data_IF_513689015291
#
_entry.id   IF_513689015291
#
_cell.length_a   1.000
_cell.length_b   1.000
_cell.length_c   1.000
_cell.angle_alpha   90.00
_cell.angle_beta   90.00
_cell.angle_gamma   90.00
#
_symmetry.space_group_name_H-M   'P 1'
#
loop_
_entity.id
_entity.type
_entity.pdbx_description
1 polymer ?
#
# COMPACT_ATOMS: atom_id res chain seq x y z
N UNK A 1 -60.49 3.96 -12.25
CA UNK A 1 -59.59 4.55 -12.76
C UNK A 1 -58.29 3.81 -11.79
N UNK A 2 -57.43 3.07 -12.54
CA UNK A 2 -56.42 2.08 -12.23
C UNK A 2 -54.91 2.99 -11.94
N UNK A 3 -54.34 2.66 -10.69
CA UNK A 3 -52.95 3.83 -10.28
C UNK A 3 -51.95 2.52 -10.92
N UNK A 4 -51.82 2.77 -11.71
CA UNK A 4 -49.95 1.96 -12.34
C UNK A 4 -49.21 2.35 -11.11
N UNK A 5 -48.67 1.44 -10.53
CA UNK A 5 -47.53 1.40 -9.67
C UNK A 5 -46.50 1.36 -10.74
N UNK A 6 -45.29 2.08 -10.48
CA UNK A 6 -44.02 1.92 -11.16
C UNK A 6 -43.27 1.29 -10.08
N UNK A 7 -42.53 0.17 -10.45
CA UNK A 7 -41.36 -0.15 -9.22
C UNK A 7 -40.65 0.17 -9.87
N UNK A 8 -39.75 1.35 -9.14
CA UNK A 8 -38.79 1.43 -9.09
C UNK A 8 -37.22 0.61 -9.10
N UNK A 9 -36.48 -0.05 -10.02
CA UNK A 9 -35.66 -1.36 -9.84
C UNK A 9 -34.45 -0.41 -9.28
N UNK A 10 -33.94 -0.33 -8.31
CA UNK A 10 -32.93 0.59 -7.98
C UNK A 10 -31.58 -0.77 -8.48
N UNK A 11 -31.00 -0.97 -9.14
CA UNK A 11 -29.62 -1.52 -9.69
C UNK A 11 -28.88 -0.85 -8.54
N UNK A 12 -28.36 -2.02 -7.55
CA UNK A 12 -27.00 -1.70 -6.66
C UNK A 12 -26.59 -2.62 -7.66
N UNK A 13 -25.75 -1.61 -8.19
CA UNK A 13 -24.21 -2.28 -8.87
C UNK A 13 -23.15 -2.53 -7.60
N UNK A 14 -23.16 -3.79 -7.50
CA UNK A 14 -22.06 -4.39 -6.64
C UNK A 14 -20.54 -3.97 -7.24
N UNK A 15 -20.26 -2.91 -6.78
CA UNK A 15 -18.53 -2.75 -7.52
C UNK A 15 -17.56 -3.91 -6.58
N UNK A 16 -17.19 -4.52 -7.91
CA UNK A 16 -16.51 -5.99 -7.32
C UNK A 16 -14.71 -5.43 -6.85
N UNK A 17 -14.66 -5.70 -6.43
CA UNK A 17 -12.93 -5.43 -6.19
C UNK A 17 -12.45 -6.64 -6.48
N UNK A 18 -12.21 -6.64 -8.32
CA UNK A 18 -11.20 -7.10 -8.59
C UNK A 18 -10.16 -6.66 -9.43
N UNK A 19 -9.30 -7.30 -10.05
CA UNK A 19 -8.16 -6.78 -10.79
C UNK A 19 -8.27 -5.91 -12.06
N UNK A 20 -10.08 -6.10 -12.33
CA UNK A 20 -10.38 -5.14 -13.06
C UNK A 20 -10.46 -3.81 -13.40
N UNK A 21 -10.59 -3.41 -12.20
CA UNK A 21 -9.81 -1.63 -12.24
C UNK A 21 -8.28 -1.16 -12.95
N UNK A 22 -7.36 -2.16 -13.45
CA UNK A 22 -6.20 -1.99 -13.55
C UNK A 22 -6.16 -1.59 -15.23
N UNK A 23 -7.00 -3.30 -15.50
CA UNK A 23 -7.29 -3.56 -17.10
C UNK A 23 -8.49 -1.94 -18.10
N UNK A 24 -9.14 -2.12 -17.14
CA UNK A 24 -10.15 -1.12 -17.42
C UNK A 24 -9.26 0.47 -17.55
N UNK A 25 -8.36 0.81 -16.69
CA UNK A 25 -7.70 2.08 -17.04
C UNK A 25 -6.29 1.87 -17.80
N UNK A 26 -6.34 0.71 -18.09
CA UNK A 26 -5.18 0.58 -19.21
C UNK A 26 -3.84 0.79 -18.83
N UNK A 27 -3.72 0.43 -17.15
CA UNK A 27 -2.62 0.56 -16.52
C UNK A 27 -2.29 -0.46 -15.80
N UNK A 28 -0.57 -1.45 -16.08
CA UNK A 28 -0.12 -2.01 -15.15
C UNK A 28 0.34 -1.67 -14.03
N UNK A 29 0.38 -2.68 -12.94
CA UNK A 29 1.03 -2.58 -11.56
C UNK A 29 1.99 -3.60 -11.56
N UNK A 30 2.85 -3.87 -10.91
CA UNK A 30 3.87 -4.53 -10.71
C UNK A 30 4.50 -3.76 -9.18
N UNK A 31 4.54 -4.91 -7.90
CA UNK A 31 4.86 -4.37 -6.95
C UNK A 31 6.24 -5.07 -6.93
N UNK A 32 7.60 -3.99 -6.52
CA UNK A 32 8.56 -4.99 -6.56
C UNK A 32 9.48 -4.77 -5.37
N UNK A 33 8.93 -4.36 -4.61
CA UNK A 33 8.90 -5.07 -3.07
C UNK A 33 8.19 -4.21 -1.79
N UNK A 34 7.82 -4.68 -0.60
CA UNK A 34 7.88 -3.70 0.38
C UNK A 34 8.35 -4.10 1.61
N UNK A 35 8.30 -3.50 1.92
CA UNK A 35 9.11 -3.02 4.12
C UNK A 35 8.38 -2.78 4.86
N UNK A 36 7.90 -3.66 5.69
CA UNK A 36 7.12 -4.11 6.90
C UNK A 36 7.69 -3.54 8.09
N UNK A 37 7.55 -1.99 8.50
CA UNK A 37 8.90 -1.69 9.18
C UNK A 37 7.77 -0.95 10.86
N UNK A 38 8.36 -0.69 11.67
CA UNK A 38 8.15 0.15 12.57
C UNK A 38 7.33 1.67 12.80
N UNK A 39 6.67 2.42 13.64
CA UNK A 39 5.99 3.27 13.77
C UNK A 39 7.53 4.29 14.16
N UNK A 40 8.16 5.18 13.20
CA UNK A 40 9.17 6.10 13.20
C UNK A 40 8.48 7.54 14.08
N UNK A 41 9.30 7.69 14.97
CA UNK A 41 8.97 9.52 15.35
C UNK A 41 9.04 10.32 14.10
N UNK A 42 8.05 10.82 13.93
CA UNK A 42 7.84 12.37 13.13
C UNK A 42 8.82 13.30 13.46
N UNK A 43 9.93 12.98 13.04
CA UNK A 43 11.49 13.78 13.30
C UNK A 43 12.16 13.76 11.45
N UNK A 44 12.55 14.90 11.01
CA UNK A 44 13.68 14.80 9.86
C UNK A 44 14.17 13.71 9.19
N UNK A 45 14.10 12.46 9.00
CA UNK A 45 14.76 11.51 8.40
C UNK A 45 14.83 12.26 6.97
N UNK A 46 16.41 12.54 7.05
CA UNK A 46 16.96 12.83 5.65
C UNK A 46 16.63 12.32 4.35
N UNK A 47 16.76 10.79 5.00
CA UNK A 47 17.13 9.16 3.76
C UNK A 47 15.70 8.61 4.36
N UNK A 48 14.82 8.21 3.74
CA UNK A 48 13.40 7.99 3.19
C UNK A 48 12.88 6.81 3.75
N UNK A 49 13.71 6.14 4.95
CA UNK A 49 13.58 5.23 5.14
C UNK A 49 14.19 4.86 6.68
N UNK A 50 14.91 6.13 7.63
CA UNK A 50 15.15 6.08 8.95
C UNK A 50 15.07 7.39 9.61
N UNK A 51 13.73 7.09 10.44
CA UNK A 51 13.94 7.90 11.78
C UNK A 51 14.11 8.01 13.17
N UNK A 52 14.72 9.03 13.89
CA UNK A 52 13.97 8.51 15.22
C UNK A 52 12.84 7.85 15.83
N UNK A 53 12.95 7.02 16.72
CA UNK A 53 12.02 6.00 17.38
C UNK A 53 11.22 6.97 18.02
N UNK A 54 9.63 6.81 17.87
CA UNK A 54 8.60 7.32 18.78
C UNK A 54 8.74 6.45 19.46
N UNK A 55 8.61 8.02 20.42
CA UNK A 55 8.59 7.52 22.38
C UNK A 55 7.48 6.53 22.82
N UNK A 56 8.48 5.40 23.47
CA UNK A 56 7.45 4.49 23.97
C UNK A 56 7.53 3.36 23.25
N UNK A 57 8.80 3.27 21.88
CA UNK A 57 8.51 2.32 20.93
C UNK A 57 9.76 1.34 21.16
N UNK A 58 9.84 0.40 21.00
CA UNK A 58 11.45 -0.73 20.72
C UNK A 58 11.91 -0.81 19.88
N UNK A 59 12.84 0.58 19.65
CA UNK A 59 13.83 0.35 18.05
C UNK A 59 14.82 1.12 18.90
N UNK A 60 16.00 0.47 18.94
CA UNK A 60 17.51 0.79 19.52
C UNK A 60 18.14 1.52 18.49
N UNK A 61 18.25 2.33 17.43
CA UNK A 61 18.66 3.25 17.10
C UNK A 61 18.09 3.96 15.99
N UNK A 62 17.73 3.23 14.68
CA UNK A 62 17.07 3.35 13.18
C UNK A 62 15.83 3.06 13.61
N UNK A 63 14.89 3.54 13.03
CA UNK A 63 13.63 3.07 12.76
C UNK A 63 13.48 2.99 11.25
N UNK A 64 12.83 1.93 10.75
CA UNK A 64 12.46 1.94 9.32
C UNK A 64 11.08 1.81 9.20
N UNK A 65 10.73 2.65 8.29
CA UNK A 65 9.07 2.79 7.95
C UNK A 65 8.33 2.01 7.17
N UNK A 66 7.17 1.71 7.02
CA UNK A 66 6.37 0.57 6.02
C UNK A 66 6.33 1.60 4.84
N UNK A 67 6.65 0.99 3.68
CA UNK A 67 7.13 1.18 2.21
C UNK A 67 6.50 0.33 1.10
N UNK A 68 5.95 0.34 -0.24
CA UNK A 68 5.55 -0.09 -0.90
C UNK A 68 6.57 0.48 -2.21
N UNK A 69 7.47 -0.06 -3.19
CA UNK A 69 7.59 0.08 -4.28
C UNK A 69 6.88 -0.05 -5.61
N UNK A 70 6.37 0.02 -6.36
CA UNK A 70 5.83 -0.22 -7.42
C UNK A 70 6.66 0.00 -9.02
N UNK A 71 6.20 -0.49 -10.05
CA UNK A 71 6.42 -0.63 -10.94
C UNK A 71 5.01 0.23 -11.83
N UNK A 72 4.93 1.12 -12.38
CA UNK A 72 3.65 1.36 -12.91
C UNK A 72 3.63 1.41 -14.18
N UNK A 73 2.68 0.97 -15.40
CA UNK A 73 3.36 1.02 -16.87
C UNK A 73 1.81 1.58 -17.34
N UNK A 74 1.85 2.86 -17.91
CA UNK A 74 0.14 3.15 -18.77
C UNK A 74 0.49 3.02 -20.22
N UNK A 75 -0.64 2.09 -20.95
CA UNK A 75 -0.90 2.07 -22.28
C UNK A 75 -2.19 2.82 -22.51
N UNK A 76 -2.14 3.81 -21.78
CA UNK A 76 -3.79 4.61 -21.67
C UNK A 76 -3.46 5.64 -22.81
N UNK A 77 -4.08 6.30 -23.50
CA UNK A 77 -3.71 7.39 -24.50
C UNK A 77 -3.90 8.84 -24.31
N UNK A 78 -3.93 8.56 -22.98
CA UNK A 78 -3.67 9.89 -21.92
C UNK A 78 -3.46 9.63 -20.84
N UNK A 79 -3.01 10.87 -20.00
CA UNK A 79 -2.37 10.57 -18.43
C UNK A 79 -3.44 10.19 -17.43
N UNK A 80 -3.39 9.17 -16.46
CA UNK A 80 -3.65 8.84 -15.73
C UNK A 80 -3.46 9.01 -14.39
N UNK A 81 -3.98 9.31 -13.28
CA UNK A 81 -4.41 9.87 -11.97
C UNK A 81 -4.49 8.46 -10.93
N UNK A 82 -3.52 7.70 -10.38
CA UNK A 82 -3.15 6.82 -9.71
C UNK A 82 -2.85 7.01 -8.30
N UNK A 83 -3.44 6.46 -7.53
CA UNK A 83 -3.81 6.60 -6.07
C UNK A 83 -3.19 5.08 -5.40
N UNK A 84 -2.41 4.87 -4.60
CA UNK A 84 -2.14 3.95 -3.76
C UNK A 84 -3.01 4.28 -2.58
N UNK A 85 -4.14 3.58 -2.40
CA UNK A 85 -4.59 4.31 -1.12
C UNK A 85 -4.68 2.82 0.22
N UNK A 86 -4.35 1.87 0.06
CA UNK A 86 -4.25 0.94 1.41
C UNK A 86 -3.03 -0.24 0.75
N UNK A 87 -2.66 -1.12 1.98
CA UNK A 87 -1.68 -2.47 1.96
C UNK A 87 -2.44 -3.28 3.07
N UNK A 88 -3.19 -4.22 2.34
CA UNK A 88 -3.63 -4.89 3.01
C UNK A 88 -2.73 -6.42 3.24
N UNK A 89 -2.56 -6.43 4.77
CA UNK A 89 -1.23 -7.80 5.59
C UNK A 89 -2.59 -8.91 6.09
N UNK A 90 -1.66 -9.97 5.19
CA UNK A 90 -2.96 -11.75 5.50
C UNK A 90 -1.18 -12.18 6.31
N UNK A 91 -2.31 -13.17 7.40
CA UNK A 91 -1.29 -14.22 7.94
C UNK A 91 -2.31 -15.59 7.50
N UNK A 92 -1.42 -15.89 6.30
CA UNK A 92 -2.47 -17.52 5.83
C UNK A 92 -3.46 -16.47 5.15
N UNK A 93 -4.88 -16.82 5.49
CA UNK A 93 -6.32 -15.82 4.36
C UNK A 93 -6.60 -15.14 5.71
N UNK A 94 -6.27 -15.38 6.71
CA UNK A 94 -6.29 -13.96 8.12
C UNK A 94 -5.95 -12.68 7.83
N UNK A 95 -6.85 -11.32 7.34
CA UNK A 95 -6.33 -9.53 7.27
C UNK A 95 -6.32 -9.64 8.49
N UNK A 96 -4.88 -9.12 8.80
CA UNK A 96 -3.99 -8.94 10.40
C UNK A 96 -3.87 -7.65 10.20
N UNK A 97 -4.15 -6.79 9.22
CA UNK A 97 -3.42 -4.91 9.25
C UNK A 97 -4.40 -4.91 7.65
N UNK A 98 -4.59 -3.06 7.62
CA UNK A 98 -4.45 -2.18 6.80
C UNK A 98 -3.44 -1.37 6.79
N UNK A 99 -2.41 -0.67 5.83
CA UNK A 99 -2.09 0.03 6.42
C UNK A 99 -2.52 1.00 5.42
N UNK A 100 -2.33 2.48 5.52
CA UNK A 100 -2.82 3.25 4.73
C UNK A 100 -1.27 4.02 3.73
N UNK A 101 -2.16 4.14 2.63
CA UNK A 101 -0.68 5.13 1.76
C UNK A 101 -0.76 6.53 2.00
N UNK A 102 0.23 6.96 2.18
CA UNK A 102 0.96 8.21 2.70
C UNK A 102 1.98 8.39 1.62
N UNK A 103 2.24 9.80 1.37
CA UNK A 103 3.31 10.66 0.73
C UNK A 103 3.92 9.35 -0.32
N UNK A 104 3.94 9.85 -1.30
CA UNK A 104 4.08 9.01 -2.83
C UNK A 104 5.08 9.95 -3.39
N UNK A 105 6.34 9.11 -4.14
CA UNK A 105 7.22 9.86 -4.51
C UNK A 105 7.96 8.70 -6.11
N UNK A 106 8.51 9.38 -6.77
CA UNK A 106 8.84 8.71 -8.03
C UNK A 106 9.80 8.90 -8.74
N UNK A 107 11.08 7.82 -8.91
CA UNK A 107 12.03 7.67 -9.69
C UNK A 107 12.11 8.33 -11.10
N UNK A 108 12.94 9.73 -10.82
CA UNK A 108 13.52 10.71 -12.51
C UNK A 108 14.60 9.65 -12.41
N UNK A 109 15.06 8.76 -12.69
CA UNK A 109 16.87 8.44 -12.56
C UNK A 109 17.89 8.93 -11.88
N UNK A 110 17.38 9.72 -10.97
CA UNK A 110 18.85 9.89 -10.22
C UNK A 110 18.28 10.01 -8.69
N UNK A 111 16.88 10.19 -8.24
CA UNK A 111 16.06 10.17 -6.67
C UNK A 111 14.93 10.31 -6.76
N UNK A 112 14.49 9.85 -6.02
CA UNK A 112 13.11 10.09 -5.84
C UNK A 112 12.60 11.25 -5.29
N UNK A 113 11.63 12.15 -6.46
CA UNK A 113 10.96 13.26 -5.76
C UNK A 113 9.56 13.26 -5.72
N UNK A 114 9.11 14.13 -5.22
CA UNK A 114 7.82 14.06 -4.61
C UNK A 114 6.69 13.66 -5.88
N UNK A 115 5.33 12.75 -6.10
CA UNK A 115 4.93 12.68 -7.04
C UNK A 115 3.50 12.40 -6.54
N UNK A 116 2.85 13.50 -7.08
CA UNK A 116 1.46 13.64 -7.39
C UNK A 116 0.24 12.63 -7.85
N UNK A 117 0.89 11.09 -7.76
CA UNK A 117 -0.10 10.24 -8.60
C UNK A 117 -0.30 10.50 -10.26
N UNK A 118 0.13 11.17 -10.77
CA UNK A 118 0.11 11.37 -12.49
C UNK A 118 1.04 10.43 -12.94
N UNK A 119 0.53 9.08 -13.68
CA UNK A 119 0.86 8.93 -14.52
C UNK A 119 1.24 8.78 -15.98
N UNK A 120 2.47 9.45 -16.77
CA UNK A 120 2.30 10.24 -18.05
C UNK A 120 1.86 9.00 -18.52
N UNK A 121 0.71 9.30 -20.37
CA UNK A 121 0.17 8.38 -21.07
C UNK A 121 1.47 7.63 -21.32
N UNK A 122 1.60 6.31 -22.08
CA UNK A 122 2.36 5.20 -22.42
C UNK A 122 3.49 5.76 -21.91
N UNK A 123 3.53 5.96 -20.56
CA UNK A 123 4.84 5.61 -19.62
C UNK A 123 5.17 4.97 -18.99
N UNK A 124 6.21 4.51 -18.25
CA UNK A 124 6.69 3.62 -17.25
C UNK A 124 6.98 4.68 -15.69
N UNK A 125 6.93 4.49 -14.86
CA UNK A 125 7.05 5.10 -13.60
C UNK A 125 7.83 3.65 -12.55
N UNK A 126 8.72 4.05 -11.60
CA UNK A 126 8.98 3.57 -10.76
C UNK A 126 8.52 4.53 -9.44
N UNK A 127 7.22 3.64 -8.30
CA UNK A 127 7.18 4.81 -7.49
C UNK A 127 7.18 4.17 -6.29
N UNK A 128 7.66 4.98 -5.13
CA UNK A 128 7.45 4.25 -3.46
C UNK A 128 6.47 5.06 -3.14
N UNK A 129 5.80 4.64 -2.02
CA UNK A 129 4.83 5.07 -1.37
C UNK A 129 4.89 4.57 0.02
N UNK A 130 4.83 5.70 0.93
CA UNK A 130 4.80 4.97 2.63
C UNK A 130 4.13 4.50 3.21
N UNK A 131 4.11 4.33 4.29
CA UNK A 131 2.71 2.97 4.91
C UNK A 131 2.46 3.82 6.38
N UNK A 132 1.63 3.46 6.92
CA UNK A 132 1.11 3.26 8.10
C UNK A 132 2.08 2.45 8.71
N UNK A 133 2.45 2.26 10.09
CA UNK A 133 2.98 1.44 10.85
C UNK A 133 1.89 0.10 11.02
N UNK A 134 2.46 -1.08 11.07
CA UNK A 134 1.37 -1.88 11.60
C UNK A 134 1.42 -2.41 12.66
N UNK A 135 0.10 -2.40 13.17
CA UNK A 135 0.02 -2.08 14.72
C UNK A 135 0.27 -3.53 15.29
N UNK A 136 1.39 -3.95 15.71
CA UNK A 136 2.05 -5.12 15.50
C UNK A 136 1.90 -5.46 17.38
N UNK A 137 1.66 -4.52 18.28
CA UNK A 137 1.14 -5.27 19.88
C UNK A 137 -0.08 -5.99 19.43
N UNK A 138 -1.05 -5.33 18.64
CA UNK A 138 -2.31 -5.92 17.96
C UNK A 138 -1.71 -7.48 17.68
N UNK A 139 -0.73 -7.01 16.25
CA UNK A 139 -0.85 -8.83 15.29
C UNK A 139 -0.16 -9.73 16.39
N UNK A 140 1.08 -9.21 17.14
CA UNK A 140 1.73 -10.01 17.98
C UNK A 140 0.90 -11.23 19.25
N UNK A 141 -0.15 -10.24 19.34
CA UNK A 141 -1.06 -11.08 20.31
C UNK A 141 -1.70 -12.38 20.06
N UNK A 142 -1.61 -12.52 18.33
CA UNK A 142 -2.15 -13.94 18.09
C UNK A 142 -0.94 -14.72 17.75
N UNK A 143 0.33 -14.67 18.54
CA UNK A 143 1.47 -15.58 18.76
C UNK A 143 1.63 -15.79 20.25
N UNK A 144 2.44 -16.99 20.18
CA UNK A 144 3.12 -17.07 21.49
C UNK A 144 4.07 -16.32 22.31
N UNK A 145 4.64 -15.49 21.42
CA UNK A 145 5.78 -14.48 21.37
C UNK A 145 5.42 -13.47 20.55
N UNK A 146 6.02 -12.18 21.33
CA UNK A 146 6.00 -10.99 20.17
C UNK A 146 6.73 -10.90 19.24
N UNK A 147 7.83 -11.39 19.55
CA UNK A 147 8.95 -11.94 18.57
C UNK A 147 8.87 -12.64 17.67
N UNK A 148 7.83 -13.66 17.07
CA UNK A 148 7.19 -14.45 16.31
C UNK A 148 7.00 -13.57 15.28
N UNK A 149 6.95 -12.65 15.42
CA UNK A 149 6.31 -11.43 14.44
C UNK A 149 6.94 -11.34 12.91
N UNK A 150 8.49 -11.49 13.57
CA UNK A 150 9.71 -11.13 12.80
C UNK A 150 10.24 -12.52 12.13
N UNK A 151 9.69 -13.30 12.33
CA UNK A 151 9.63 -15.10 11.08
C UNK A 151 8.55 -15.07 10.58
N UNK A 152 7.46 -14.53 10.63
CA UNK A 152 6.37 -15.03 9.99
C UNK A 152 6.32 -14.30 9.09
N UNK A 153 6.08 -14.76 7.88
CA UNK A 153 5.86 -14.19 6.08
C UNK A 153 4.35 -13.90 6.36
N UNK A 154 3.68 -12.66 6.06
CA UNK A 154 2.89 -12.28 5.68
C UNK A 154 2.28 -12.06 3.94
N UNK A 155 1.22 -12.34 3.55
CA UNK A 155 0.77 -11.96 2.04
C UNK A 155 0.52 -10.37 2.14
N UNK A 156 0.35 -9.90 1.06
CA UNK A 156 0.41 -8.41 0.72
C UNK A 156 -0.61 -7.98 -0.48
N UNK A 157 -1.44 -7.29 -0.28
CA UNK A 157 -2.26 -6.76 -1.21
C UNK A 157 -2.54 -5.43 -1.12
N UNK A 158 -2.47 -4.82 -2.66
CA UNK A 158 -2.13 -3.23 -2.50
C UNK A 158 -3.48 -2.85 -3.38
N UNK A 159 -3.82 -2.09 -2.52
CA UNK A 159 -5.28 -0.91 -2.99
C UNK A 159 -4.77 -0.26 -3.84
N UNK A 160 -5.15 0.40 -4.66
CA UNK A 160 -5.17 1.23 -5.69
C UNK A 160 -6.64 1.99 -6.36
N UNK A 161 -6.44 3.05 -6.82
CA UNK A 161 -7.61 3.99 -7.32
C UNK A 161 -6.43 4.62 -8.83
N UNK A 162 -7.00 4.09 -9.43
CA UNK A 162 -6.99 4.49 -11.08
C UNK A 162 -7.91 5.21 -12.29
N UNK A 163 -7.47 6.64 -12.02
CA UNK A 163 -9.04 7.09 -12.89
C UNK A 163 -10.05 7.34 -12.05
N UNK A 164 -9.77 6.64 -11.00
CA UNK A 164 -11.33 7.19 -10.01
C UNK A 164 -11.83 5.38 -9.47
N UNK A 165 -10.90 4.22 -10.70
CA UNK A 165 -11.62 3.40 -10.58
C UNK A 165 -11.34 2.28 -9.23
N UNK A 166 -11.21 1.26 -8.61
CA UNK A 166 -10.42 0.61 -7.94
C UNK A 166 -10.22 -0.39 -8.48
N UNK A 167 -8.85 -0.70 -7.74
CA UNK A 167 -7.83 -1.84 -8.08
C UNK A 167 -7.01 -2.60 -7.38
N UNK A 168 -7.36 -4.16 -7.59
CA UNK A 168 -5.83 -4.42 -6.07
C UNK A 168 -4.93 -5.26 -7.15
N UNK A 169 -3.40 -5.07 -6.49
CA UNK A 169 -2.58 -5.88 -6.88
C UNK A 169 -2.32 -6.74 -5.98
N UNK A 170 -1.97 -8.01 -6.33
CA UNK A 170 -1.22 -8.80 -5.16
C UNK A 170 0.52 -8.74 -5.15
N UNK A 171 0.91 -8.14 -3.99
CA UNK A 171 2.23 -8.18 -3.83
C UNK A 171 3.09 -9.50 -3.38
N UNK A 172 4.69 -9.27 -3.12
CA UNK A 172 5.09 -10.50 -2.92
C UNK A 172 4.98 -10.34 -1.21
N UNK A 173 5.21 -11.47 -0.74
CA UNK A 173 5.20 -12.35 0.51
C UNK A 173 6.34 -10.96 1.38
N UNK A 174 6.21 -10.63 2.26
CA UNK A 174 6.46 -9.61 3.02
C UNK A 174 6.90 -10.05 4.87
N UNK A 175 7.98 -9.84 4.78
CA UNK A 175 7.82 -10.03 6.78
C UNK A 175 8.21 -8.87 7.65
N UNK A 176 7.97 -8.50 8.96
CA UNK A 176 8.47 -7.61 9.62
C UNK A 176 9.83 -7.59 9.60
N UNK A 177 10.35 -6.18 9.21
CA UNK A 177 11.62 -6.11 9.30
C UNK A 177 12.36 -6.03 10.82
N UNK A 178 13.32 -6.89 10.62
CA UNK A 178 14.20 -7.48 12.11
C UNK A 178 14.48 -6.04 12.59
N UNK A 179 14.46 -6.17 14.20
CA UNK A 179 15.07 -4.90 15.10
C UNK A 179 16.58 -4.64 14.93
N UNK A 180 17.06 -4.00 14.43
CA UNK A 180 18.70 -3.47 14.07
C UNK A 180 19.11 -3.87 15.51
N UNK A 181 19.57 -4.43 16.12
CA UNK A 181 20.50 -4.25 17.52
C UNK A 181 21.40 -3.73 17.25
N UNK A 182 22.18 -2.82 17.35
CA UNK A 182 23.15 -1.92 17.85
C UNK A 182 23.72 -2.02 19.05
#
# INVERSE_FOLDING_TARGET
MRTSSRSLLVLLAVAGCGPDGLKQANVDAQVSAISLGDECASGKSTDSFGGACAQGSQCDAICRGSSVQLQLTSRAAKDTVVKVTAVRLYDGAKLVATLTGKDASSWNGSAYTPWNGTLPKGGTLKVQVNLSSPPWATISSGYASPQSTYGTTYRTEIDLVVDGVAATVTGPDAQREPMVAT
#
